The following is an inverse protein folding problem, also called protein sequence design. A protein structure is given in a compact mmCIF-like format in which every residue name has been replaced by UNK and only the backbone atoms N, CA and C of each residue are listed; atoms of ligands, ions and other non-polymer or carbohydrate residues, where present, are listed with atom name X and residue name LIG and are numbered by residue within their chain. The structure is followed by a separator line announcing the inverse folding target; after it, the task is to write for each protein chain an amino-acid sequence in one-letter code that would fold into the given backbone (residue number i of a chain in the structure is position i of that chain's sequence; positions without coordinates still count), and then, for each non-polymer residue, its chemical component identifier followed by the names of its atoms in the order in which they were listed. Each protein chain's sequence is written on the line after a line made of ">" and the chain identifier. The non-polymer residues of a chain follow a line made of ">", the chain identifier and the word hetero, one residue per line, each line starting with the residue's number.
data_IF_492493382932
#
_entry.id   IF_492493382932
#
_cell.length_a   1.000
_cell.length_b   1.000
_cell.length_c   1.000
_cell.angle_alpha   90.00
_cell.angle_beta   90.00
_cell.angle_gamma   90.00
#
_symmetry.space_group_name_H-M   'P 1'
#
loop_
_entity.id
_entity.type
_entity.pdbx_description
1 polymer ?
#
# COMPACT_ATOMS: atom_id res chain seq x y z
N UNK A 1 14.20 3.84 -30.95
CA UNK A 1 14.44 4.01 -32.24
C UNK A 1 13.56 2.74 -33.19
N UNK A 2 13.28 1.56 -32.51
CA UNK A 2 12.13 0.50 -33.26
C UNK A 2 10.74 1.06 -33.15
N UNK A 3 10.50 1.94 -32.28
CA UNK A 3 9.09 2.10 -32.03
C UNK A 3 8.27 2.70 -33.47
N UNK A 4 8.49 3.53 -34.09
CA UNK A 4 8.53 3.22 -35.87
C UNK A 4 8.45 2.67 -36.94
N UNK A 5 8.68 0.98 -36.22
CA UNK A 5 9.11 -0.25 -37.57
C UNK A 5 7.57 -0.67 -37.35
N UNK A 6 6.70 -0.73 -36.08
CA UNK A 6 5.56 -1.46 -36.02
C UNK A 6 4.75 -0.96 -36.98
N UNK A 7 4.38 0.16 -36.26
CA UNK A 7 3.00 0.89 -37.18
C UNK A 7 3.55 0.75 -38.12
N UNK A 8 4.12 1.33 -39.08
CA UNK A 8 4.57 1.44 -40.46
C UNK A 8 4.23 0.09 -40.94
N UNK A 9 4.89 -1.30 -40.05
CA UNK A 9 4.08 -2.34 -40.98
C UNK A 9 2.83 -2.55 -40.99
N UNK A 10 2.40 -2.06 -39.89
CA UNK A 10 0.82 -2.03 -39.54
C UNK A 10 0.09 -1.37 -40.48
N UNK A 11 0.25 -0.51 -40.81
CA UNK A 11 -0.32 0.74 -42.22
C UNK A 11 -0.05 0.20 -43.60
N UNK A 12 1.14 -0.66 -43.97
CA UNK A 12 1.30 -1.18 -45.09
C UNK A 12 0.67 -2.04 -45.12
N UNK A 13 0.30 -3.24 -44.14
CA UNK A 13 -0.71 -4.20 -44.88
C UNK A 13 -2.07 -4.19 -44.08
N UNK A 14 -2.46 -2.92 -43.32
CA UNK A 14 -4.15 -2.36 -43.74
C UNK A 14 -4.15 -1.82 -45.20
N UNK A 15 -2.86 -1.27 -45.88
CA UNK A 15 -3.45 -0.70 -47.30
C UNK A 15 -3.36 -1.81 -48.15
N UNK A 16 -2.98 -3.17 -47.85
CA UNK A 16 -2.96 -4.48 -48.81
C UNK A 16 -4.12 -5.37 -48.26
N UNK A 17 -4.84 -4.87 -46.79
CA UNK A 17 -6.19 -6.03 -46.65
C UNK A 17 -7.44 -4.97 -47.27
N UNK A 18 -7.96 -5.51 -48.27
CA UNK A 18 -9.53 -5.43 -48.66
C UNK A 18 -10.49 -4.55 -48.06
N UNK A 19 -10.32 -5.93 -46.66
CA UNK A 19 -11.62 -5.73 -45.97
C UNK A 19 -11.43 -4.97 -45.16
N UNK A 20 -10.17 -4.20 -44.72
CA UNK A 20 -10.52 -2.99 -43.92
C UNK A 20 -10.26 -1.57 -44.80
N UNK A 21 -11.32 -0.78 -44.50
CA UNK A 21 -11.19 0.13 -45.74
C UNK A 21 -10.93 1.51 -44.87
N UNK A 22 -11.02 1.75 -43.01
CA UNK A 22 -11.18 2.95 -42.44
C UNK A 22 -9.91 2.42 -41.63
N UNK A 23 -8.49 2.87 -40.92
CA UNK A 23 -7.82 2.36 -40.23
C UNK A 23 -7.65 3.66 -39.06
N UNK A 24 -8.44 3.83 -38.25
CA UNK A 24 -7.91 5.18 -36.95
C UNK A 24 -6.46 4.59 -35.83
N UNK A 25 -5.90 4.99 -35.69
CA UNK A 25 -5.22 5.40 -34.78
C UNK A 25 -6.11 5.97 -33.05
N UNK A 26 -6.32 5.65 -31.99
CA UNK A 26 -6.94 5.88 -31.40
C UNK A 26 -5.95 6.01 -29.38
N UNK A 27 -6.52 6.54 -28.59
CA UNK A 27 -5.83 6.04 -27.21
C UNK A 27 -5.01 7.04 -27.11
N UNK A 28 -3.82 7.08 -26.10
CA UNK A 28 -2.90 8.39 -25.92
C UNK A 28 -2.06 8.77 -26.90
N UNK A 29 -1.92 8.25 -28.21
CA UNK A 29 -1.32 9.22 -29.48
C UNK A 29 -2.30 9.51 -29.67
N UNK A 30 -3.34 9.40 -29.62
CA UNK A 30 -4.26 10.59 -30.42
C UNK A 30 -5.07 11.53 -29.65
N UNK A 31 -4.95 11.37 -28.07
CA UNK A 31 -5.38 12.02 -27.10
C UNK A 31 -4.51 13.48 -26.56
N UNK A 32 -3.95 13.62 -27.54
CA UNK A 32 -2.98 14.72 -26.42
C UNK A 32 -1.92 14.45 -25.74
N UNK A 33 -2.04 12.99 -24.85
CA UNK A 33 -0.97 12.96 -23.82
C UNK A 33 0.42 13.22 -24.25
N UNK A 34 1.00 13.08 -23.13
CA UNK A 34 2.84 12.48 -23.50
C UNK A 34 2.49 11.51 -23.84
N UNK A 35 3.01 10.95 -24.55
CA UNK A 35 3.57 9.77 -25.08
C UNK A 35 4.90 9.25 -25.12
N UNK A 36 5.13 8.23 -24.70
CA UNK A 36 6.57 7.32 -24.62
C UNK A 36 6.79 5.89 -25.83
N UNK A 37 8.10 5.73 -24.98
CA UNK A 37 8.32 4.38 -25.85
C UNK A 37 7.36 2.89 -25.30
N UNK A 38 7.14 2.91 -24.23
CA UNK A 38 6.31 2.48 -23.36
C UNK A 38 4.53 2.15 -23.69
N UNK A 39 4.18 3.42 -24.47
CA UNK A 39 2.65 3.29 -24.94
C UNK A 39 2.61 2.70 -25.82
N UNK A 40 1.16 1.97 -25.66
CA UNK A 40 0.46 1.06 -26.68
C UNK A 40 -0.12 2.02 -27.69
N UNK A 41 -0.07 1.10 -28.66
CA UNK A 41 -1.30 1.59 -29.54
C UNK A 41 -2.45 0.97 -29.91
N UNK A 42 -3.31 1.78 -30.17
CA UNK A 42 -5.11 1.57 -29.78
C UNK A 42 -5.42 1.57 -31.15
N UNK A 43 -5.75 0.86 -31.77
CA UNK A 43 -6.31 0.83 -33.59
C UNK A 43 -7.90 0.46 -33.55
N UNK A 44 -8.06 1.11 -34.07
CA UNK A 44 -9.95 1.44 -34.47
C UNK A 44 -9.99 0.68 -36.30
N UNK A 45 -10.20 -0.38 -36.63
CA UNK A 45 -10.54 -0.75 -38.13
C UNK A 45 -11.85 -1.07 -38.26
N UNK A 46 -12.05 -0.01 -39.54
CA UNK A 46 -13.37 -0.16 -39.83
C UNK A 46 -13.45 -1.37 -40.99
N UNK A 47 -14.37 -2.05 -41.41
CA UNK A 47 -14.52 -3.43 -41.75
C UNK A 47 -15.43 -3.65 -42.66
N UNK A 48 -15.62 -3.94 -44.10
CA UNK A 48 -16.81 -4.28 -44.60
C UNK A 48 -17.41 -5.94 -44.57
N UNK A 49 -16.29 -6.30 -44.19
CA UNK A 49 -16.79 -7.47 -43.22
C UNK A 49 -15.66 -8.26 -42.12
N UNK A 50 -16.18 -7.61 -40.85
CA UNK A 50 -15.04 -7.80 -39.48
C UNK A 50 -15.02 -9.87 -39.27
N UNK A 51 -15.77 -10.31 -39.96
CA UNK A 51 -15.49 -11.97 -39.43
C UNK A 51 -14.60 -12.64 -40.38
N UNK A 52 -13.93 -12.05 -41.17
CA UNK A 52 -12.56 -12.23 -41.98
C UNK A 52 -11.25 -12.14 -41.12
N UNK A 53 -11.08 -10.61 -40.28
CA UNK A 53 -10.30 -10.81 -39.22
C UNK A 53 -10.49 -11.72 -37.99
N UNK A 54 -11.51 -11.97 -37.19
CA UNK A 54 -11.92 -12.55 -36.26
C UNK A 54 -11.97 -13.76 -36.57
N UNK A 55 -11.86 -15.02 -37.36
CA UNK A 55 -12.37 -15.91 -37.73
C UNK A 55 -10.71 -16.55 -37.55
N UNK A 56 -9.62 -16.07 -38.01
CA UNK A 56 -8.32 -16.48 -38.00
C UNK A 56 -7.63 -15.24 -37.73
N UNK A 57 -6.48 -15.34 -36.53
CA UNK A 57 -5.36 -14.42 -36.43
C UNK A 57 -4.13 -14.57 -36.83
N UNK A 58 -4.13 -15.48 -38.26
CA UNK A 58 -2.86 -15.63 -38.90
C UNK A 58 -2.54 -14.44 -39.43
N UNK A 59 -3.48 -13.50 -39.65
CA UNK A 59 -2.70 -12.03 -40.75
C UNK A 59 -2.01 -11.14 -39.91
N UNK A 60 -2.02 -11.49 -38.20
CA UNK A 60 -1.12 -10.72 -37.64
C UNK A 60 0.46 -11.22 -37.74
N UNK A 61 1.05 -12.33 -38.77
CA UNK A 61 1.96 -12.47 -39.13
C UNK A 61 2.59 -12.15 -39.96
N UNK A 62 1.62 -11.20 -41.09
CA UNK A 62 2.04 -10.54 -42.50
C UNK A 62 2.20 -9.12 -41.64
N UNK A 63 2.61 -8.72 -40.44
CA UNK A 63 2.58 -7.79 -39.88
C UNK A 63 4.19 -8.27 -39.06
N UNK A 64 4.03 -8.48 -38.03
CA UNK A 64 5.74 -8.97 -37.80
C UNK A 64 5.21 -10.40 -36.43
N UNK A 65 6.43 -10.70 -35.89
CA UNK A 65 6.22 -11.96 -35.11
C UNK A 65 5.73 -12.33 -33.92
N UNK A 66 4.31 -12.90 -33.53
CA UNK A 66 3.68 -12.29 -32.22
C UNK A 66 4.29 -12.94 -30.95
N UNK A 67 4.47 -12.44 -30.21
CA UNK A 67 4.73 -13.08 -28.23
C UNK A 67 3.16 -14.03 -27.83
N UNK A 68 2.02 -12.37 -27.92
CA UNK A 68 1.31 -12.94 -27.04
C UNK A 68 0.02 -12.24 -27.93
N UNK A 69 -0.95 -12.95 -27.94
CA UNK A 69 -2.50 -12.54 -28.66
C UNK A 69 -3.19 -12.83 -27.87
N UNK A 70 -4.06 -12.09 -27.29
CA UNK A 70 -5.86 -12.27 -26.43
C UNK A 70 -6.97 -11.67 -27.48
N UNK A 71 -7.91 -12.87 -27.90
CA UNK A 71 -8.94 -11.89 -28.13
C UNK A 71 -10.13 -11.82 -27.29
N UNK A 72 -10.36 -10.48 -27.25
CA UNK A 72 -11.51 -10.15 -26.35
C UNK A 72 -12.59 -9.40 -26.55
N UNK A 73 -13.74 -9.06 -26.31
CA UNK A 73 -14.71 -8.55 -26.91
C UNK A 73 -15.32 -7.61 -25.69
N UNK A 74 -15.88 -5.67 -26.32
CA UNK A 74 -16.61 -4.98 -25.46
C UNK A 74 -17.71 -4.62 -25.94
N UNK A 75 -18.75 -4.03 -25.44
CA UNK A 75 -19.92 -3.58 -25.92
C UNK A 75 -19.84 -2.04 -25.90
N UNK A 76 -20.00 -1.81 -27.58
CA UNK A 76 -20.04 -0.20 -27.57
C UNK A 76 -21.25 0.00 -29.25
N UNK A 77 -21.26 1.29 -29.11
CA UNK A 77 -22.60 1.91 -30.67
C UNK A 77 -23.60 0.36 -30.67
N UNK A 78 -23.97 -0.05 -29.40
CA UNK A 78 -25.24 -1.25 -29.66
C UNK A 78 -24.56 -2.74 -30.49
N UNK A 79 -23.05 -2.74 -30.17
CA UNK A 79 -22.49 -4.08 -30.84
C UNK A 79 -21.55 -4.56 -30.13
N UNK A 80 -21.52 -5.99 -30.04
CA UNK A 80 -20.12 -6.05 -29.63
C UNK A 80 -18.82 -6.47 -29.99
N UNK A 81 -18.07 -5.39 -30.08
CA UNK A 81 -16.73 -4.91 -31.05
C UNK A 81 -15.90 -5.95 -30.59
N UNK A 82 -15.39 -7.00 -31.41
CA UNK A 82 -14.00 -7.58 -31.61
C UNK A 82 -12.99 -7.03 -31.18
N UNK A 83 -12.25 -7.82 -30.48
CA UNK A 83 -10.57 -7.11 -30.40
C UNK A 83 -9.78 -8.24 -30.04
N UNK A 84 -8.12 -7.40 -30.58
CA UNK A 84 -6.74 -8.20 -30.49
C UNK A 84 -6.01 -7.80 -29.53
N UNK A 85 -5.60 -8.21 -28.38
CA UNK A 85 -4.59 -7.24 -27.58
C UNK A 85 -3.19 -8.00 -28.03
N UNK A 86 -2.41 -7.41 -29.10
CA UNK A 86 -1.13 -8.19 -28.89
C UNK A 86 -0.27 -7.24 -28.58
N UNK A 87 0.78 -8.55 -28.44
CA UNK A 87 2.34 -8.06 -28.12
C UNK A 87 3.08 -8.93 -29.39
N UNK A 88 3.55 -7.81 -30.21
CA UNK A 88 4.76 -8.13 -31.33
C UNK A 88 5.72 -8.86 -29.88
N UNK A 89 7.17 -8.86 -31.26
CA UNK A 89 7.96 -9.42 -31.10
C UNK A 89 9.11 -7.72 -30.81
N UNK A 90 9.63 -7.88 -29.49
CA UNK A 90 10.29 -6.44 -29.30
C UNK A 90 8.93 -6.05 -27.93
N UNK A 91 8.16 -6.73 -27.74
CA UNK A 91 7.15 -5.93 -26.56
C UNK A 91 6.36 -5.25 -26.91
N UNK A 92 5.85 -4.06 -28.02
CA UNK A 92 5.23 -3.54 -28.62
C UNK A 92 4.24 -3.70 -28.10
N UNK A 93 3.01 -3.37 -27.78
CA UNK A 93 1.75 -3.40 -27.56
C UNK A 93 0.58 -3.12 -28.33
N UNK A 94 -0.14 -3.64 -29.08
CA UNK A 94 -1.17 -3.25 -30.38
C UNK A 94 -2.43 -3.69 -29.70
N UNK A 95 -3.13 -3.20 -29.78
CA UNK A 95 -4.99 -3.15 -29.20
C UNK A 95 -5.45 -2.82 -30.81
N UNK A 96 -6.07 -4.10 -31.47
CA UNK A 96 -6.69 -3.97 -32.78
C UNK A 96 -8.23 -4.10 -31.81
N UNK A 97 -9.32 -2.95 -32.47
CA UNK A 97 -10.75 -2.91 -32.75
C UNK A 97 -11.71 -3.22 -33.91
N UNK A 98 -12.55 -3.98 -34.11
CA UNK A 98 -12.60 -4.75 -35.79
C UNK A 98 -14.47 -3.99 -35.22
N UNK A 99 -14.55 -2.80 -36.22
CA UNK A 99 -15.91 -2.26 -36.47
C UNK A 99 -16.62 -2.72 -37.46
N UNK A 100 -17.70 -2.62 -37.50
CA UNK A 100 -18.68 -2.85 -39.22
C UNK A 100 -18.40 -1.32 -39.72
N UNK A 101 -19.03 -1.15 -41.01
CA UNK A 101 -18.92 0.05 -41.73
C UNK A 101 -20.38 0.61 -41.20
N UNK A 102 -21.36 -0.14 -40.80
CA UNK A 102 -22.54 0.10 -40.04
C UNK A 102 -21.98 1.18 -38.61
N UNK A 103 -21.24 0.42 -37.95
CA UNK A 103 -21.36 1.04 -36.91
C UNK A 103 -20.51 2.67 -36.88
N UNK A 104 -19.67 2.70 -38.09
CA UNK A 104 -18.93 3.96 -38.83
C UNK A 104 -20.07 4.93 -38.81
N UNK A 105 -21.26 4.17 -39.63
CA UNK A 105 -22.50 5.52 -39.64
C UNK A 105 -23.29 5.57 -38.70
N UNK A 106 -23.31 4.71 -37.45
CA UNK A 106 -23.47 5.34 -36.18
C UNK A 106 -23.00 5.93 -35.30
N UNK A 107 -21.64 6.61 -35.80
CA UNK A 107 -20.69 7.38 -35.14
C UNK A 107 -20.49 8.78 -36.32
N UNK A 108 -21.14 8.92 -37.27
CA UNK A 108 -21.44 9.96 -38.00
C UNK A 108 -22.87 10.46 -37.74
N UNK A 109 -23.88 9.98 -37.33
CA UNK A 109 -25.44 10.39 -37.20
C UNK A 109 -25.44 11.03 -35.72
N UNK A 110 -24.56 9.92 -34.55
CA UNK A 110 -24.70 9.70 -33.21
C UNK A 110 -23.81 10.64 -32.53
N UNK A 111 -22.59 10.83 -33.16
CA UNK A 111 -21.25 11.54 -32.54
C UNK A 111 -20.53 10.22 -32.14
N UNK A 112 -19.22 10.87 -32.05
CA UNK A 112 -17.97 9.97 -31.27
C UNK A 112 -18.62 9.49 -29.88
N UNK A 113 -18.81 8.04 -29.52
CA UNK A 113 -18.58 8.05 -27.81
C UNK A 113 -16.91 8.80 -27.41
N UNK A 114 -17.06 9.17 -25.74
CA UNK A 114 -15.99 9.63 -25.07
C UNK A 114 -14.50 8.99 -26.02
N UNK A 115 -13.95 7.55 -25.96
CA UNK A 115 -12.93 7.46 -26.33
C UNK A 115 -12.42 8.13 -27.46
N UNK A 116 -13.30 7.89 -28.46
CA UNK A 116 -13.08 8.98 -29.70
C UNK A 116 -12.75 10.04 -29.68
N UNK A 117 -13.70 10.50 -28.50
CA UNK A 117 -14.09 12.34 -28.42
C UNK A 117 -12.79 12.60 -27.93
N UNK A 118 -11.83 11.99 -27.43
CA UNK A 118 -10.47 11.94 -26.77
C UNK A 118 -9.24 12.79 -28.15
N UNK A 119 -9.49 12.09 -29.18
CA UNK A 119 -9.00 12.00 -30.25
C UNK A 119 -8.86 10.34 -31.54
N UNK A 120 -8.58 11.23 -32.66
CA UNK A 120 -7.95 10.10 -33.37
C UNK A 120 -7.24 10.38 -34.53
N UNK A 121 -6.25 9.79 -35.28
CA UNK A 121 -5.57 10.50 -35.90
C UNK A 121 -6.03 9.03 -37.34
N UNK A 122 -6.32 9.40 -38.32
CA UNK A 122 -6.37 8.46 -40.18
C UNK A 122 -4.91 8.16 -40.31
N UNK A 123 -4.78 6.74 -40.09
CA UNK A 123 -3.61 6.19 -40.38
C UNK A 123 -4.06 5.40 -42.11
N UNK A 124 -5.03 5.19 -42.47
CA UNK A 124 -5.71 4.44 -44.01
C UNK A 124 -6.85 4.79 -44.00
N UNK A 125 -7.25 5.74 -45.47
CA UNK A 125 -8.93 5.92 -45.67
C UNK A 125 -8.89 5.48 -47.20
N UNK A 126 -9.41 4.49 -47.69
CA UNK A 126 -9.24 3.94 -49.04
C UNK A 126 -10.48 4.61 -49.67
N UNK A 127 -11.54 5.27 -49.06
CA UNK A 127 -12.62 5.31 -49.57
C UNK A 127 -13.12 6.94 -48.99
N UNK A 128 -12.12 7.77 -48.09
CA UNK A 128 -12.37 9.11 -47.51
C UNK A 128 -13.68 9.02 -46.41
N UNK A 129 -14.05 8.09 -46.35
CA UNK A 129 -14.49 7.68 -45.02
C UNK A 129 -14.57 8.44 -43.77
N UNK A 130 -13.45 9.02 -43.35
CA UNK A 130 -13.22 9.98 -42.63
C UNK A 130 -13.51 11.17 -42.26
N UNK A 131 -14.23 11.94 -43.92
CA UNK A 131 -14.53 13.00 -43.91
C UNK A 131 -15.76 13.18 -43.54
N UNK A 132 -16.44 11.88 -43.28
CA UNK A 132 -18.33 12.41 -42.14
C UNK A 132 -18.22 11.87 -41.31
N UNK A 133 -16.69 11.61 -40.58
CA UNK A 133 -16.59 11.51 -38.68
C UNK A 133 -16.56 12.86 -38.60
N UNK A 134 -17.52 13.30 -37.01
CA UNK A 134 -17.44 14.66 -36.52
C UNK A 134 -15.36 14.72 -35.97
N UNK A 135 -15.74 15.92 -36.07
CA UNK A 135 -13.94 15.92 -34.98
C UNK A 135 -14.18 15.99 -33.72
N UNK A 136 -12.69 15.36 -33.50
CA UNK A 136 -12.50 15.40 -31.75
C UNK A 136 -12.88 16.66 -31.07
N UNK A 137 -13.68 16.93 -29.34
CA UNK A 137 -13.39 17.82 -29.33
C UNK A 137 -12.69 17.79 -27.90
N UNK A 138 -11.44 16.86 -28.14
CA UNK A 138 -10.34 16.86 -26.77
C UNK A 138 -11.18 17.03 -25.08
N UNK A 139 -12.07 16.59 -24.93
CA UNK A 139 -12.48 17.14 -23.54
C UNK A 139 -13.00 15.38 -23.49
N UNK A 140 -11.98 15.41 -21.78
CA UNK A 140 -11.99 14.37 -21.13
C UNK A 140 -13.26 13.86 -20.38
N UNK A 141 -13.31 12.72 -19.81
CA UNK A 141 -14.35 12.53 -18.85
C UNK A 141 -15.16 13.49 -18.14
N UNK A 142 -16.24 13.98 -18.47
CA UNK A 142 -16.95 14.73 -17.52
C UNK A 142 -17.88 14.31 -16.55
N UNK A 143 -17.63 13.77 -15.02
CA UNK A 143 -18.43 13.71 -14.46
C UNK A 143 -20.06 14.45 -13.92
N UNK A 144 -21.31 13.28 -14.31
CA UNK A 144 -22.27 13.80 -14.08
C UNK A 144 -22.59 14.04 -12.49
N UNK A 145 -23.68 15.16 -12.35
CA UNK A 145 -23.57 15.19 -11.07
C UNK A 145 -24.90 14.24 -10.66
N UNK A 146 -24.17 13.20 -9.25
CA UNK A 146 -24.82 12.38 -8.82
C UNK A 146 -26.23 12.86 -8.12
N UNK A 147 -27.01 11.47 -8.53
CA UNK A 147 -28.30 11.93 -7.53
C UNK A 147 -27.93 11.45 -6.14
N UNK A 148 -28.36 12.17 -4.84
CA UNK A 148 -28.80 12.13 -3.84
C UNK A 148 -28.80 10.43 -3.41
N UNK A 149 -29.52 9.54 -4.55
CA UNK A 149 -29.56 8.43 -4.04
C UNK A 149 -28.40 7.46 -4.12
N UNK A 150 -27.30 7.62 -5.60
CA UNK A 150 -26.40 7.09 -6.25
C UNK A 150 -25.63 7.22 -5.04
N UNK A 151 -25.20 8.74 -4.78
CA UNK A 151 -23.93 9.52 -3.67
C UNK A 151 -24.70 8.88 -2.34
N UNK A 152 -25.20 8.26 -1.64
CA UNK A 152 -25.55 7.76 -0.38
C UNK A 152 -25.23 6.22 -0.85
N UNK A 153 -25.38 5.81 -1.98
CA UNK A 153 -25.38 4.34 -2.12
C UNK A 153 -23.79 4.05 -2.34
N UNK A 154 -22.85 5.28 -2.80
CA UNK A 154 -21.15 4.82 -2.50
C UNK A 154 -21.11 4.81 -1.50
N UNK A 155 -21.39 6.11 -0.66
CA UNK A 155 -21.17 5.83 0.63
C UNK A 155 -21.57 4.82 1.69
N UNK A 156 -22.83 4.13 1.64
CA UNK A 156 -23.13 2.80 1.94
C UNK A 156 -22.06 1.69 1.48
N UNK A 157 -22.13 1.51 0.34
CA UNK A 157 -20.69 0.34 -0.22
C UNK A 157 -19.38 1.03 0.27
N UNK A 158 -18.86 2.43 0.50
CA UNK A 158 -17.69 2.43 1.18
C UNK A 158 -17.62 1.87 2.65
N UNK A 159 -18.74 1.88 3.54
CA UNK A 159 -18.87 1.45 4.54
C UNK A 159 -18.95 0.01 5.22
N UNK A 160 -19.53 -0.75 4.03
CA UNK A 160 -19.78 -2.01 4.00
C UNK A 160 -18.31 -2.92 3.79
N UNK A 161 -17.03 -2.01 2.66
CA UNK A 161 -15.93 -2.97 2.40
C UNK A 161 -15.08 -2.88 3.24
N UNK A 162 -15.01 -1.47 3.98
CA UNK A 162 -14.26 -0.61 5.20
C UNK A 162 -14.43 -1.82 6.51
N UNK A 163 -15.72 -2.19 6.48
CA UNK A 163 -16.16 -3.13 7.77
C UNK A 163 -15.46 -4.07 7.41
N UNK A 164 -15.56 -4.91 5.99
CA UNK A 164 -14.79 -6.31 5.30
C UNK A 164 -13.10 -5.93 5.94
N UNK A 165 -12.96 -5.47 5.35
CA UNK A 165 -11.19 -4.65 5.59
C UNK A 165 -10.85 -5.03 7.25
N UNK A 166 -11.44 -4.32 8.09
CA UNK A 166 -11.44 -4.30 9.61
C UNK A 166 -11.12 -5.90 10.03
N UNK A 167 -12.64 -6.20 9.97
CA UNK A 167 -13.15 -7.94 10.28
C UNK A 167 -11.30 -8.87 9.72
N UNK A 168 -10.59 -8.09 7.97
CA UNK A 168 -9.86 -9.06 8.07
C UNK A 168 -8.86 -8.45 8.77
N UNK A 169 -8.53 -7.58 8.77
CA UNK A 169 -7.42 -6.86 9.18
C UNK A 169 -6.92 -7.80 10.99
N UNK A 170 -8.48 -8.06 11.44
CA UNK A 170 -8.59 -7.66 13.06
C UNK A 170 -8.23 -9.30 13.00
N UNK A 171 -8.71 -10.52 11.95
CA UNK A 171 -8.15 -11.81 12.07
C UNK A 171 -6.99 -12.39 11.23
N UNK A 172 -5.77 -11.40 10.97
CA UNK A 172 -4.39 -11.49 10.21
C UNK A 172 -4.67 -12.07 8.85
N UNK A 173 -5.85 -11.79 8.12
CA UNK A 173 -6.23 -12.00 6.68
C UNK A 173 -5.59 -10.79 5.23
N UNK A 174 -3.98 -11.12 5.64
CA UNK A 174 -3.87 -9.73 4.95
C UNK A 174 -4.18 -10.12 3.30
N UNK A 175 -4.48 -11.30 2.67
CA UNK A 175 -4.29 -11.43 1.28
C UNK A 175 -5.87 -10.80 0.88
N UNK A 176 -7.01 -10.84 2.04
CA UNK A 176 -8.15 -10.67 1.97
C UNK A 176 -8.16 -9.02 1.87
N UNK A 177 -7.58 -8.72 2.94
CA UNK A 177 -7.39 -7.22 3.22
C UNK A 177 -6.87 -6.52 1.83
N UNK A 178 -5.54 -6.80 0.84
CA UNK A 178 -5.51 -6.44 -0.04
C UNK A 178 -6.49 -7.07 -1.11
N UNK A 179 -7.28 -7.47 -1.75
CA UNK A 179 -8.39 -7.56 -2.49
C UNK A 179 -9.58 -6.33 -1.84
N UNK A 180 -10.25 -5.94 -1.27
CA UNK A 180 -10.74 -5.31 -0.89
C UNK A 180 -10.48 -4.45 -0.99
N UNK A 181 -9.39 -3.66 -0.33
CA UNK A 181 -8.29 -2.37 -0.65
C UNK A 181 -8.47 -2.46 -1.71
N UNK A 182 -8.58 -2.91 -2.41
CA UNK A 182 -7.82 -2.69 -4.03
C UNK A 182 -9.36 -1.99 -4.50
N UNK A 183 -10.41 -3.33 -4.83
CA UNK A 183 -11.39 -2.94 -4.83
C UNK A 183 -12.49 -1.72 -4.31
N UNK A 184 -11.98 -1.29 -3.62
CA UNK A 184 -12.37 0.22 -2.80
C UNK A 184 -11.69 1.13 -3.32
N UNK A 185 -10.64 1.09 -3.68
CA UNK A 185 -9.62 2.27 -5.04
C UNK A 185 -10.23 2.35 -5.76
N UNK A 186 -10.54 1.57 -6.74
CA UNK A 186 -10.60 1.13 -8.21
C UNK A 186 -11.97 1.40 -9.05
N UNK A 187 -13.10 1.28 -7.69
CA UNK A 187 -14.85 1.34 -7.38
C UNK A 187 -15.11 2.06 -6.80
N UNK A 188 -14.35 2.52 -5.18
CA UNK A 188 -15.27 4.19 -4.70
C UNK A 188 -14.47 5.16 -4.47
N UNK A 189 -13.19 4.84 -4.17
CA UNK A 189 -12.77 6.10 -3.75
C UNK A 189 -12.34 6.77 -4.86
N UNK A 190 -11.84 6.38 -6.41
CA UNK A 190 -11.87 7.00 -7.07
C UNK A 190 -12.99 7.57 -7.84
N UNK A 191 -14.39 7.03 -7.44
CA UNK A 191 -15.10 7.77 -7.77
C UNK A 191 -15.40 9.26 -6.90
N UNK A 192 -15.38 9.00 -5.50
CA UNK A 192 -15.87 10.01 -5.28
C UNK A 192 -14.91 11.03 -5.28
N UNK A 193 -13.77 10.83 -5.60
CA UNK A 193 -12.43 11.70 -6.03
C UNK A 193 -12.72 12.57 -6.95
N UNK A 194 -13.53 12.04 -8.15
CA UNK A 194 -13.63 12.65 -8.65
C UNK A 194 -15.26 13.58 -9.05
N UNK A 195 -15.78 12.95 -8.46
CA UNK A 195 -17.15 13.71 -7.08
C UNK A 195 -16.73 15.29 -7.23
N UNK A 196 -15.51 14.71 -6.14
CA UNK A 196 -15.34 16.09 -5.34
C UNK A 196 -14.77 17.11 -6.24
N UNK A 197 -13.72 16.56 -7.27
CA UNK A 197 -12.64 17.81 -8.16
C UNK A 197 -13.87 18.27 -8.75
N UNK A 198 -14.87 17.53 -9.32
CA UNK A 198 -16.18 18.06 -10.29
C UNK A 198 -16.45 18.85 -9.50
N UNK A 199 -17.42 18.80 -8.20
CA UNK A 199 -17.88 19.88 -7.44
C UNK A 199 -17.31 21.13 -7.14
N UNK A 200 -15.98 20.88 -6.98
CA UNK A 200 -15.15 22.55 -6.89
C UNK A 200 -15.09 23.28 -8.01
N UNK A 201 -15.57 21.93 -9.29
CA UNK A 201 -14.90 23.09 -10.12
C UNK A 201 -16.49 23.10 -10.77
N UNK A 202 -17.79 23.50 -10.36
CA UNK A 202 -19.09 23.40 -10.90
C UNK A 202 -19.15 22.91 -12.13
N UNK A 203 -18.96 21.20 -12.06
CA UNK A 203 -19.13 20.02 -12.67
C UNK A 203 -18.56 20.64 -13.80
N UNK A 204 -17.95 21.26 -14.61
CA UNK A 204 -17.61 21.39 -15.73
C UNK A 204 -15.89 20.92 -16.40
N UNK A 205 -15.29 20.27 -14.68
CA UNK A 205 -13.96 19.63 -15.00
C UNK A 205 -13.96 18.24 -15.55
N UNK A 206 -12.87 18.16 -16.28
CA UNK A 206 -12.41 16.92 -16.56
C UNK A 206 -11.83 16.07 -15.88
N UNK A 207 -11.32 14.98 -16.26
CA UNK A 207 -10.99 14.11 -15.44
C UNK A 207 -10.51 12.86 -16.42
N UNK A 208 -9.62 11.85 -15.88
CA UNK A 208 -9.23 11.03 -16.73
C UNK A 208 -9.67 9.12 -16.13
N UNK A 209 -10.15 8.48 -16.77
CA UNK A 209 -10.73 7.39 -16.57
C UNK A 209 -9.41 6.07 -15.55
N UNK A 210 -10.00 5.89 -14.42
CA UNK A 210 -9.47 5.01 -13.40
C UNK A 210 -7.99 5.17 -12.59
N UNK A 211 -8.10 7.11 -12.83
CA UNK A 211 -7.24 7.44 -11.92
C UNK A 211 -5.63 7.61 -12.72
N UNK A 212 -5.80 7.42 -14.23
CA UNK A 212 -4.88 7.79 -14.84
C UNK A 212 -4.45 9.17 -14.62
N UNK A 213 -2.89 9.42 -14.39
CA UNK A 213 -3.11 10.50 -13.87
C UNK A 213 -3.23 11.59 -12.76
N UNK A 214 -3.53 11.00 -11.97
CA UNK A 214 -4.41 11.51 -11.11
C UNK A 214 -3.58 12.36 -10.08
N UNK A 215 -2.39 12.86 -9.79
CA UNK A 215 -1.52 13.55 -9.63
C UNK A 215 -1.78 14.85 -10.40
N UNK A 216 -1.63 14.98 -11.53
CA UNK A 216 -1.93 15.72 -12.52
C UNK A 216 -3.45 17.01 -12.26
N UNK A 217 -4.44 16.80 -11.81
CA UNK A 217 -5.56 16.73 -11.55
C UNK A 217 -6.12 16.98 -10.09
N UNK A 218 -6.20 15.84 -9.38
CA UNK A 218 -6.33 16.19 -8.00
C UNK A 218 -5.31 17.43 -7.14
N UNK A 219 -5.73 17.86 -6.62
CA UNK A 219 -5.12 19.29 -5.12
C UNK A 219 -4.33 18.15 -4.33
N UNK A 220 -3.27 18.90 -4.36
CA UNK A 220 -2.21 18.32 -3.38
C UNK A 220 -2.03 17.48 -1.80
N UNK A 221 -3.17 18.18 -1.73
CA UNK A 221 -3.63 17.19 0.01
C UNK A 221 -4.20 16.32 -0.17
N UNK A 222 -5.31 15.93 -1.33
CA UNK A 222 -5.50 14.45 -1.84
C UNK A 222 -4.35 13.61 -1.96
N UNK A 223 -3.45 14.43 -3.23
CA UNK A 223 -2.63 13.37 -3.89
C UNK A 223 -1.51 12.96 -2.32
N UNK A 224 -1.27 13.98 -1.74
CA UNK A 224 -0.21 13.51 -0.22
C UNK A 224 -1.05 12.34 0.61
N UNK A 225 -2.76 12.49 0.47
CA UNK A 225 -3.17 11.49 1.43
C UNK A 225 -3.44 10.09 0.49
N UNK A 226 -3.46 10.07 -0.64
CA UNK A 226 -3.56 8.88 -1.54
C UNK A 226 -2.14 8.20 -1.54
N UNK A 227 -1.10 8.67 -1.05
CA UNK A 227 0.45 7.97 -0.82
C UNK A 227 0.35 7.33 0.63
N UNK A 228 -0.73 7.51 1.37
CA UNK A 228 -0.70 6.85 2.65
C UNK A 228 -1.52 5.61 2.98
N UNK A 229 -2.01 5.42 1.63
CA UNK A 229 -3.26 4.29 2.05
C UNK A 229 -2.90 3.34 0.92
N UNK A 230 -1.58 2.82 0.54
CA UNK A 230 -0.93 2.14 0.33
C UNK A 230 -0.20 0.81 1.50
N UNK A 231 -0.55 -0.03 1.70
CA UNK A 231 0.12 -0.83 3.07
C UNK A 231 0.74 -1.66 2.34
N UNK A 232 1.99 -1.99 3.02
CA UNK A 232 2.82 -3.78 2.32
C UNK A 232 1.29 -4.80 3.06
N UNK A 233 2.36 -5.59 2.54
CA UNK A 233 1.63 -7.40 3.69
C UNK A 233 2.20 -6.80 5.13
N UNK A 234 1.28 -6.52 5.47
CA UNK A 234 2.05 -6.24 7.50
C UNK A 234 0.34 -5.75 8.04
N UNK A 235 -0.16 -6.24 9.52
CA UNK A 235 -1.21 -5.84 9.77
C UNK A 235 -1.12 -4.70 10.71
N UNK A 236 -0.19 -4.08 11.26
CA UNK A 236 -0.35 -2.92 11.87
C UNK A 236 -0.06 -1.64 10.30
N UNK A 237 0.64 -1.73 9.54
CA UNK A 237 0.68 -0.93 7.98
C UNK A 237 -0.98 -0.82 7.91
N UNK A 238 -1.59 -1.92 7.72
CA UNK A 238 -2.63 -2.23 7.22
C UNK A 238 -4.18 -1.38 7.89
N UNK A 239 -3.70 -1.51 9.58
CA UNK A 239 -4.70 -0.69 10.22
C UNK A 239 -4.15 0.88 10.19
N UNK A 240 -2.93 1.09 9.99
CA UNK A 240 -2.97 2.74 9.38
C UNK A 240 -3.37 2.89 8.20
N UNK A 241 -3.38 2.22 7.04
CA UNK A 241 -4.40 2.49 5.35
C UNK A 241 -5.32 2.66 6.38
N UNK A 242 -6.18 1.69 6.89
CA UNK A 242 -7.33 1.72 7.21
C UNK A 242 -7.99 3.67 7.87
N UNK A 243 -7.31 3.82 8.72
CA UNK A 243 -7.15 5.34 9.31
C UNK A 243 -7.15 5.98 8.27
N UNK A 244 -6.12 6.69 7.59
CA UNK A 244 -5.93 7.44 6.60
C UNK A 244 -6.89 6.82 5.55
N UNK A 245 -7.50 6.06 4.85
CA UNK A 245 -8.26 6.36 4.04
C UNK A 245 -10.00 6.60 4.78
N UNK A 246 -10.04 6.18 5.40
CA UNK A 246 -11.43 6.93 6.62
C UNK A 246 -11.04 8.05 6.31
N UNK A 247 -9.75 8.71 6.88
CA UNK A 247 -10.54 9.71 7.11
C UNK A 247 -9.98 11.31 5.92
N UNK A 248 -9.54 10.56 4.55
CA UNK A 248 -9.93 11.07 3.17
C UNK A 248 -11.28 10.88 3.05
N UNK A 249 -11.50 9.37 2.68
CA UNK A 249 -13.10 8.99 1.69
C UNK A 249 -14.13 10.16 2.63
N UNK A 250 -14.17 10.03 4.02
CA UNK A 250 -14.74 10.91 4.91
C UNK A 250 -14.53 12.50 4.72
N UNK A 251 -13.08 12.81 4.64
CA UNK A 251 -13.21 14.55 4.26
C UNK A 251 -13.88 14.92 2.72
N UNK A 252 -13.52 13.79 1.90
CA UNK A 252 -14.04 14.35 0.39
C UNK A 252 -15.56 14.18 0.23
N UNK A 253 -16.09 13.10 0.95
CA UNK A 253 -17.63 12.75 0.98
C UNK A 253 -18.07 14.15 1.16
N UNK A 254 -17.84 14.79 2.87
CA UNK A 254 -18.39 15.52 3.18
C UNK A 254 -18.32 17.21 2.41
N UNK A 255 -17.59 17.49 2.16
CA UNK A 255 -17.21 18.14 1.01
C UNK A 255 -17.78 18.37 -0.21
N UNK A 256 -18.31 17.02 -0.78
CA UNK A 256 -19.36 17.41 -2.19
C UNK A 256 -20.40 17.24 -1.22
N UNK A 257 -20.79 16.56 -0.33
CA UNK A 257 -22.17 16.68 0.12
C UNK A 257 -22.42 17.51 -0.06
N UNK A 258 -21.80 19.06 1.39
CA UNK A 258 -22.34 20.18 1.26
C UNK A 258 -22.14 20.85 0.07
N UNK A 259 -21.61 21.03 -0.78
CA UNK A 259 -21.17 21.50 -2.54
C UNK A 259 -22.66 20.58 -3.23
N UNK A 260 -23.31 19.98 -3.49
CA UNK A 260 -24.29 19.53 -3.27
C UNK A 260 -25.65 19.79 -3.04
N UNK A 261 -25.84 20.19 -1.49
CA UNK A 261 -26.99 20.30 -0.79
C UNK A 261 -27.57 18.92 -0.20
N UNK A 262 -26.77 17.90 0.04
CA UNK A 262 -27.46 16.46 0.69
C UNK A 262 -26.93 16.19 2.09
N UNK A 263 -27.43 15.25 2.59
CA UNK A 263 -27.52 15.36 3.69
C UNK A 263 -26.58 14.04 4.14
N UNK A 264 -25.92 14.37 5.32
CA UNK A 264 -24.62 13.23 5.77
C UNK A 264 -25.17 12.34 6.35
N UNK A 265 -24.69 11.11 5.86
CA UNK A 265 -25.09 9.65 6.95
C UNK A 265 -24.34 9.87 8.56
N UNK A 266 -24.37 11.17 9.06
CA UNK A 266 -23.50 11.06 10.42
C UNK A 266 -23.58 9.44 11.24
N UNK A 267 -25.24 9.10 11.25
CA UNK A 267 -25.35 8.03 12.36
C UNK A 267 -24.40 6.89 11.62
N UNK A 268 -24.53 6.47 10.55
CA UNK A 268 -24.26 5.64 10.42
C UNK A 268 -22.57 5.84 10.19
N UNK A 269 -22.06 6.53 9.95
CA UNK A 269 -20.82 7.08 10.09
C UNK A 269 -19.81 6.76 11.45
N UNK A 270 -20.90 7.01 12.37
CA UNK A 270 -20.15 7.24 13.99
C UNK A 270 -20.29 5.32 14.24
N UNK A 271 -21.22 4.98 13.94
CA UNK A 271 -21.62 3.60 14.45
C UNK A 271 -20.83 2.32 13.79
N UNK A 272 -20.25 2.92 12.37
CA UNK A 272 -19.49 2.12 11.70
C UNK A 272 -17.28 2.67 12.53
N UNK A 273 -17.39 3.58 12.88
CA UNK A 273 -16.08 3.68 12.92
C UNK A 273 -15.97 3.28 14.67
N UNK A 274 -17.10 3.49 15.29
CA UNK A 274 -16.76 2.69 16.96
C UNK A 274 -16.64 1.24 16.77
N UNK A 275 -17.15 0.68 15.62
CA UNK A 275 -17.17 -0.74 15.33
C UNK A 275 -15.72 -1.01 14.85
N UNK A 276 -15.33 -0.49 14.08
CA UNK A 276 -13.81 -0.18 13.63
C UNK A 276 -12.72 0.02 14.64
N UNK A 277 -13.08 1.26 15.13
CA UNK A 277 -11.90 1.14 16.59
C UNK A 277 -11.90 -0.57 17.44
N UNK A 278 -13.04 -0.65 18.09
CA UNK A 278 -13.56 -1.86 18.51
C UNK A 278 -12.83 -3.10 18.28
N UNK A 279 -12.68 -3.26 16.98
CA UNK A 279 -12.13 -4.29 16.22
C UNK A 279 -10.79 -4.17 16.50
N UNK A 280 -10.09 -3.20 16.12
CA UNK A 280 -8.63 -2.55 16.23
C UNK A 280 -8.00 -2.83 17.70
N UNK A 281 -8.83 -2.03 18.86
CA UNK A 281 -8.30 -2.32 20.27
C UNK A 281 -8.62 -3.71 20.68
N UNK A 282 -9.70 -4.34 20.24
CA UNK A 282 -9.24 -5.87 20.62
C UNK A 282 -8.10 -6.53 19.91
N UNK A 283 -7.87 -6.43 18.81
CA UNK A 283 -6.61 -6.86 17.86
C UNK A 283 -5.69 -6.83 18.66
N UNK A 284 -5.43 -5.07 19.37
CA UNK A 284 -4.33 -4.32 19.82
C UNK A 284 -4.17 -5.43 21.43
N UNK A 285 -5.36 -5.53 22.44
CA UNK A 285 -5.02 -6.47 23.16
C UNK A 285 -4.87 -7.86 23.17
N UNK A 286 -5.21 -8.62 22.50
CA UNK A 286 -4.61 -10.11 21.90
C UNK A 286 -3.40 -10.01 21.09
N UNK A 287 -3.35 -8.42 20.87
CA UNK A 287 -1.84 -8.78 20.56
C UNK A 287 -0.46 -8.07 21.94
N UNK A 288 -1.16 -7.19 22.56
CA UNK A 288 -0.41 -6.75 23.50
C UNK A 288 -0.82 -7.61 25.02
N UNK A 289 -1.44 -8.77 25.40
CA UNK A 289 -1.06 -9.77 25.93
C UNK A 289 0.08 -10.19 26.04
N UNK A 290 1.05 -9.46 26.15
CA UNK A 290 2.46 -9.46 26.27
C UNK A 290 2.77 -11.45 26.56
N UNK A 291 3.21 -11.90 25.15
CA UNK A 291 2.77 -12.89 24.95
C UNK A 291 4.13 -13.58 25.41
N UNK A 292 3.85 -13.96 26.75
CA UNK A 292 5.15 -14.48 27.78
C UNK A 292 4.80 -16.17 27.62
N UNK A 293 5.85 -16.94 26.91
CA UNK A 293 6.27 -17.83 26.42
C UNK A 293 7.46 -18.23 27.69
N UNK A 294 6.98 -18.89 28.43
CA UNK A 294 7.91 -19.16 29.93
C UNK A 294 8.22 -20.57 30.39
N UNK A 295 9.58 -21.17 30.45
CA UNK A 295 9.83 -22.48 31.03
C UNK A 295 9.64 -22.21 32.67
N UNK A 296 10.36 -21.11 33.14
CA UNK A 296 10.25 -20.80 34.56
C UNK A 296 9.78 -19.40 34.50
N UNK A 297 9.55 -18.71 35.84
CA UNK A 297 9.18 -17.15 36.05
C UNK A 297 10.84 -16.41 35.84
N UNK A 298 10.15 -14.95 34.98
CA UNK A 298 11.43 -14.43 34.35
C UNK A 298 11.83 -13.39 35.83
N UNK A 299 11.70 -13.23 36.90
CA UNK A 299 12.17 -12.71 37.96
C UNK A 299 13.67 -13.53 38.18
N UNK A 300 13.43 -15.37 37.86
CA UNK A 300 14.78 -15.84 38.35
C UNK A 300 16.09 -15.64 37.81
N UNK A 301 15.99 -14.71 36.68
CA UNK A 301 16.60 -14.27 35.83
C UNK A 301 16.86 -12.80 35.93
N UNK A 302 15.74 -12.17 35.58
CA UNK A 302 16.00 -10.50 35.56
C UNK A 302 16.67 -9.66 37.09
N UNK A 303 16.54 -10.60 38.03
CA UNK A 303 16.74 -9.90 39.41
C UNK A 303 18.41 -10.29 39.74
N UNK A 304 18.91 -11.25 38.91
CA UNK A 304 20.29 -11.50 39.34
C UNK A 304 21.33 -10.30 38.21
N UNK A 305 22.53 -9.64 38.49
CA UNK A 305 23.13 -9.05 38.77
C UNK A 305 24.24 -9.64 37.16
N UNK A 306 23.51 -9.83 35.84
CA UNK A 306 24.09 -10.40 34.48
C UNK A 306 23.91 -9.26 33.72
N UNK A 307 24.41 -9.43 32.89
CA UNK A 307 24.37 -8.34 31.76
C UNK A 307 23.27 -8.80 30.62
N UNK A 308 22.99 -7.81 29.57
CA UNK A 308 21.95 -7.46 28.83
C UNK A 308 22.48 -7.80 27.30
N UNK A 309 22.23 -8.18 26.12
CA UNK A 309 22.65 -8.10 24.93
C UNK A 309 21.95 -6.52 24.22
N UNK A 310 21.52 -5.96 24.19
CA UNK A 310 20.41 -4.78 23.75
C UNK A 310 21.01 -4.96 22.14
N UNK A 311 19.72 -5.17 21.77
CA UNK A 311 19.47 -5.16 20.27
C UNK A 311 18.59 -4.00 19.38
N UNK A 312 19.54 -3.47 18.84
CA UNK A 312 19.06 -1.81 18.06
C UNK A 312 19.38 -1.99 16.68
N UNK A 313 18.88 -0.95 16.18
CA UNK A 313 19.18 -0.45 14.45
C UNK A 313 19.60 0.52 14.12
N UNK A 314 20.24 0.42 13.04
CA UNK A 314 20.85 1.74 12.58
C UNK A 314 20.95 1.38 11.05
N UNK A 315 19.93 2.29 10.30
CA UNK A 315 20.20 1.92 8.63
C UNK A 315 19.74 0.99 7.96
N UNK A 316 18.72 0.23 8.70
CA UNK A 316 18.70 -1.19 7.97
C UNK A 316 19.99 -2.41 8.90
N UNK A 317 20.44 -2.09 9.32
CA UNK A 317 21.87 -2.65 10.25
C UNK A 317 21.44 -3.02 11.47
N UNK A 318 21.59 -4.69 11.94
CA UNK A 318 21.56 -4.90 13.68
C UNK A 318 22.62 -4.20 13.98
N UNK A 319 22.61 -3.71 15.34
CA UNK A 319 23.40 -3.58 16.51
C UNK A 319 23.52 -4.60 17.73
N UNK A 320 24.29 -4.46 18.75
CA UNK A 320 24.60 -5.24 19.60
C UNK A 320 25.30 -4.46 20.37
N UNK A 321 24.66 -4.20 21.79
CA UNK A 321 25.39 -3.48 22.82
C UNK A 321 25.16 -3.99 24.03
N UNK A 322 26.34 -4.58 24.85
CA UNK A 322 26.10 -5.19 26.23
C UNK A 322 25.85 -4.04 27.29
N UNK A 323 24.77 -4.09 27.73
CA UNK A 323 24.37 -3.49 28.97
C UNK A 323 24.19 -4.04 30.20
N UNK A 324 24.13 -3.22 31.43
CA UNK A 324 23.32 -3.12 32.52
C UNK A 324 22.24 -2.86 32.82
N UNK A 325 21.59 -3.91 33.65
CA UNK A 325 19.95 -3.54 33.41
C UNK A 325 19.31 -3.32 34.90
N UNK A 326 18.21 -2.99 35.22
CA UNK A 326 17.03 -3.45 36.22
C UNK A 326 15.51 -3.20 35.93
N UNK A 327 15.30 -4.79 36.15
CA UNK A 327 13.50 -4.61 36.10
C UNK A 327 13.23 -4.32 37.42
N UNK A 328 12.20 -3.56 36.74
CA UNK A 328 10.99 -2.46 38.31
C UNK A 328 9.81 -2.42 37.24
N UNK A 329 8.48 -2.23 38.01
CA UNK A 329 7.52 -1.97 37.19
C UNK A 329 7.11 -2.46 35.78
N UNK A 330 7.34 -3.75 35.82
CA UNK A 330 7.37 -4.86 34.57
C UNK A 330 7.69 -4.14 33.56
N UNK A 331 8.95 -3.34 33.75
CA UNK A 331 9.89 -2.75 32.89
C UNK A 331 11.19 -3.02 32.61
N UNK A 332 12.18 -2.91 31.76
CA UNK A 332 13.62 -3.18 31.75
C UNK A 332 14.11 -1.44 31.59
N UNK A 333 14.84 -1.39 32.47
CA UNK A 333 15.53 0.16 32.71
C UNK A 333 17.10 -0.21 32.59
N UNK A 334 17.51 0.68 32.10
CA UNK A 334 18.83 0.98 31.45
C UNK A 334 19.88 2.26 31.37
N UNK A 335 20.64 2.67 31.95
CA UNK A 335 21.75 3.81 31.40
C UNK A 335 22.51 4.08 30.90
N UNK A 336 22.72 5.06 30.28
CA UNK A 336 24.26 5.41 29.59
C UNK A 336 24.12 7.55 29.25
N UNK A 337 25.52 7.17 28.24
CA UNK A 337 25.29 8.96 28.63
C UNK A 337 24.72 8.92 27.04
N UNK A 338 24.86 10.75 27.19
CA UNK A 338 23.94 11.50 25.54
C UNK A 338 24.60 10.55 24.74
N UNK A 339 25.96 10.46 24.97
CA UNK A 339 27.27 10.23 23.91
C UNK A 339 27.22 8.99 23.74
N UNK A 340 26.54 8.55 23.87
CA UNK A 340 26.12 6.44 23.59
C UNK A 340 25.72 6.25 22.43
N UNK A 341 26.41 5.79 21.50
CA UNK A 341 25.67 5.42 20.45
C UNK A 341 24.52 4.56 20.60
N UNK A 342 24.04 3.83 21.18
CA UNK A 342 22.55 3.12 21.29
C UNK A 342 21.47 4.26 21.80
N UNK A 343 21.85 4.97 22.77
CA UNK A 343 21.03 6.20 22.89
C UNK A 343 20.57 7.18 21.95
N UNK A 344 21.63 7.57 20.68
CA UNK A 344 21.05 7.64 19.68
C UNK A 344 20.51 6.76 18.90
N UNK A 345 20.44 6.22 18.78
CA UNK A 345 19.93 4.88 17.86
C UNK A 345 18.32 4.44 18.50
N UNK A 346 18.36 4.45 19.73
CA UNK A 346 16.61 4.20 20.72
C UNK A 346 16.06 5.52 20.42
N UNK A 347 16.52 6.36 19.94
CA UNK A 347 15.86 8.05 19.82
C UNK A 347 15.07 8.15 18.33
N UNK A 348 16.05 7.36 17.29
CA UNK A 348 15.50 7.42 15.81
C UNK A 348 14.49 6.40 15.75
N UNK A 349 14.60 4.93 16.20
CA UNK A 349 14.07 3.96 16.14
C UNK A 349 14.38 2.99 17.78
N UNK A 350 13.01 3.73 18.49
CA UNK A 350 12.85 3.02 19.81
C UNK A 350 12.58 1.45 19.68
N UNK A 351 12.35 0.61 18.64
CA UNK A 351 12.01 -0.71 18.82
C UNK A 351 13.20 -1.55 19.19
N UNK A 352 13.53 -1.85 20.00
CA UNK A 352 14.85 -2.76 20.86
C UNK A 352 14.35 -4.60 20.52
N UNK A 353 15.40 -5.26 21.13
CA UNK A 353 15.09 -6.68 22.16
C UNK A 353 16.69 -6.22 22.46
N UNK A 354 16.27 -7.18 23.81
CA UNK A 354 17.30 -7.71 24.69
C UNK A 354 17.27 -9.56 24.96
N UNK A 355 18.27 -9.94 24.94
CA UNK A 355 19.17 -11.13 25.34
C UNK A 355 19.55 -10.73 26.38
N UNK A 356 18.69 -11.98 27.96
CA UNK A 356 19.56 -11.92 28.84
C UNK A 356 20.03 -13.52 29.64
N UNK A 357 21.29 -14.03 30.09
CA UNK A 357 21.65 -15.18 30.04
C UNK A 357 22.23 -14.98 31.11
N UNK A 358 21.73 -16.31 31.99
CA UNK A 358 21.85 -17.20 32.93
C UNK A 358 22.41 -18.27 32.54
N UNK A 359 24.08 -17.93 32.56
CA UNK A 359 24.83 -19.29 32.11
C UNK A 359 25.77 -19.41 33.58
N UNK A 360 26.04 -21.30 33.59
CA UNK A 360 26.91 -21.79 34.80
C UNK A 360 27.17 -23.03 34.06
N UNK A 361 28.36 -23.21 34.01
CA UNK A 361 28.56 -24.46 33.69
C UNK A 361 28.83 -25.31 34.47
N UNK A 362 29.58 -25.53 35.30
CA UNK A 362 30.21 -26.37 36.06
C UNK A 362 28.27 -26.57 36.87
N UNK A 363 27.59 -25.33 37.27
CA UNK A 363 26.29 -25.96 37.79
C UNK A 363 24.96 -26.33 36.73
N UNK A 364 25.41 -26.51 35.29
CA UNK A 364 24.65 -27.25 34.42
C UNK A 364 23.45 -26.20 34.35
N UNK A 365 23.59 -24.59 34.54
CA UNK A 365 22.81 -23.92 34.51
C UNK A 365 22.74 -22.83 33.11
N UNK A 366 22.00 -23.30 32.47
CA UNK A 366 21.47 -21.99 31.12
C UNK A 366 20.17 -21.93 30.67
N UNK A 367 20.31 -20.44 31.47
CA UNK A 367 18.76 -19.91 31.22
C UNK A 367 18.68 -18.75 30.49
N UNK A 368 17.67 -18.10 29.47
CA UNK A 368 17.89 -17.07 28.75
C UNK A 368 16.48 -16.52 28.64
N UNK A 369 16.22 -15.47 29.21
CA UNK A 369 15.09 -14.60 28.98
C UNK A 369 15.53 -13.45 27.90
N UNK A 370 14.41 -13.58 26.64
CA UNK A 370 14.49 -12.60 25.57
C UNK A 370 13.37 -11.57 25.53
N UNK A 371 13.89 -10.39 25.52
CA UNK A 371 12.50 -9.51 25.46
C UNK A 371 12.64 -8.72 24.25
N UNK A 372 11.40 -8.26 23.90
CA UNK A 372 11.18 -7.50 22.68
C UNK A 372 10.57 -6.23 23.44
N UNK A 373 11.26 -4.99 22.53
CA UNK A 373 10.25 -3.96 23.56
C UNK A 373 9.95 -2.77 22.89
N UNK A 374 9.59 -1.51 23.23
CA UNK A 374 10.02 -0.17 22.98
C UNK A 374 10.22 0.76 23.57
N UNK A 375 11.37 1.14 23.50
CA UNK A 375 12.20 2.51 24.35
C UNK A 375 11.71 3.40 24.65
N UNK A 376 11.84 4.45 25.47
CA UNK A 376 11.12 5.48 26.18
C UNK A 376 12.89 6.30 26.47
N UNK A 377 13.11 7.45 26.00
CA UNK A 377 14.48 7.92 26.25
C UNK A 377 13.99 8.93 27.11
N UNK A 378 14.55 8.98 28.48
CA UNK A 378 14.30 10.21 29.11
C UNK A 378 15.89 10.59 30.34
N UNK A 379 14.96 11.81 31.67
CA UNK A 379 16.19 12.20 32.26
C UNK A 379 16.44 11.10 33.54
N UNK A 380 17.30 11.36 34.04
CA UNK A 380 17.78 10.55 35.21
C UNK A 380 16.74 10.12 36.77
N UNK A 381 16.45 9.04 36.62
CA UNK A 381 15.72 9.05 38.03
C UNK A 381 16.90 8.70 39.10
N UNK A 382 17.33 9.53 40.02
CA UNK A 382 18.20 9.12 40.73
C UNK A 382 18.51 7.91 41.87
N UNK A 383 17.14 7.83 42.39
CA UNK A 383 16.42 6.87 43.36
C UNK A 383 16.56 4.95 42.15
N UNK A 384 16.25 5.47 40.86
CA UNK A 384 16.22 3.91 40.63
C UNK A 384 17.86 3.92 39.84
N UNK A 385 18.31 5.28 39.62
CA UNK A 385 20.26 4.53 39.49
C UNK A 385 20.57 4.36 40.46
N UNK A 386 20.61 4.45 41.88
CA UNK A 386 20.77 4.03 42.81
C UNK A 386 20.66 2.39 43.61
N UNK A 387 19.45 2.28 42.89
CA UNK A 387 19.09 0.74 42.79
C UNK A 387 19.79 -0.03 41.66
N UNK A 388 19.53 0.29 40.53
CA UNK A 388 20.37 0.19 39.40
C UNK A 388 21.91 -0.70 39.75
N UNK A 389 22.41 0.76 40.29
CA UNK A 389 24.10 0.28 40.65
C UNK A 389 24.27 -0.65 42.05
N UNK A 390 23.41 -0.43 43.03
CA UNK A 390 23.75 -1.61 43.79
C UNK A 390 23.30 -3.19 43.71
N UNK A 391 22.08 -2.95 42.57
CA UNK A 391 22.45 -4.42 42.30
C UNK A 391 23.49 -5.27 41.68
N UNK A 392 24.27 -4.36 41.22
CA UNK A 392 25.95 -5.04 40.67
C UNK A 392 26.90 -4.76 41.46
N UNK A 393 26.84 -3.66 42.54
CA UNK A 393 28.18 -3.07 43.09
C UNK A 393 27.46 -3.51 44.97
N UNK A 394 26.25 -4.23 45.31
CA UNK A 394 25.89 -4.43 46.34
C UNK A 394 25.33 -2.85 47.12
N UNK A 395 24.26 -2.81 48.32
CA UNK A 395 23.74 -2.45 49.05
C UNK A 395 24.47 -1.15 49.83
N UNK A 396 25.77 -1.79 50.02
CA UNK A 396 26.66 -0.50 51.20
C UNK A 396 27.51 0.12 50.12
N UNK A 397 27.20 1.41 50.01
CA UNK A 397 27.99 2.42 49.16
C UNK A 397 29.65 2.51 49.36
N UNK A 398 29.74 2.72 50.94
CA UNK A 398 31.14 2.32 50.97
C UNK A 398 32.04 1.57 50.38
N UNK A 399 31.56 -0.07 50.29
CA UNK A 399 32.44 -0.52 49.59
C UNK A 399 32.38 -0.34 47.99
N UNK A 400 31.64 0.64 47.41
CA UNK A 400 31.78 1.11 46.06
C UNK A 400 33.18 1.37 45.35
N UNK A 401 33.89 1.21 44.20
CA UNK A 401 34.89 1.68 43.78
C UNK A 401 35.11 2.60 43.63
N UNK A 402 35.58 3.62 44.27
CA UNK A 402 35.58 5.24 44.04
C UNK A 402 35.87 5.79 42.94
N UNK A 403 36.56 4.79 42.11
CA UNK A 403 37.45 4.86 40.95
C UNK A 403 35.62 4.55 39.34
N UNK A 404 35.14 4.07 39.67
CA UNK A 404 34.16 2.88 39.17
C UNK A 404 32.84 3.99 39.22
N UNK A 405 32.82 3.99 40.72
CA UNK A 405 31.44 5.68 40.72
C UNK A 405 31.82 6.95 40.24
N UNK A 406 33.75 7.28 40.57
CA UNK A 406 33.35 8.57 39.59
C UNK A 406 33.55 8.57 38.22
N UNK A 407 34.09 7.83 37.57
CA UNK A 407 34.21 7.31 36.05
C UNK A 407 33.26 6.99 35.07
N UNK A 408 32.36 5.80 36.03
CA UNK A 408 31.12 5.21 35.03
C UNK A 408 29.60 5.75 35.90
N UNK A 409 29.87 5.90 36.86
CA UNK A 409 28.55 5.92 37.52
C UNK A 409 28.32 7.33 37.01
N UNK A 410 28.76 8.52 37.63
CA UNK A 410 28.66 9.79 37.91
C UNK A 410 28.33 10.73 36.66
N UNK A 411 29.43 10.02 35.18
CA UNK A 411 29.21 10.52 33.89
C UNK A 411 27.53 10.00 33.04
N UNK A 412 26.59 9.03 33.75
CA UNK A 412 25.50 8.76 33.84
C UNK A 412 24.73 10.02 33.49
N UNK A 413 23.87 10.50 32.09
CA UNK A 413 22.96 11.33 32.28
C UNK A 413 21.52 11.30 31.67
N UNK A 414 21.72 10.14 30.90
CA UNK A 414 20.50 9.42 30.18
C UNK A 414 19.53 8.24 31.14
N UNK A 415 18.46 7.94 30.93
CA UNK A 415 17.87 6.61 31.27
C UNK A 415 16.57 6.21 30.41
N UNK A 416 16.98 4.95 30.28
CA UNK A 416 15.63 4.41 29.21
C UNK A 416 15.14 3.24 29.92
N UNK A 417 13.70 3.56 29.66
CA UNK A 417 12.84 2.65 29.93
C UNK A 417 12.70 1.85 28.94
N UNK A 418 12.42 0.72 29.12
CA UNK A 418 11.95 -0.37 27.83
C UNK A 418 10.56 -1.23 28.39
N UNK A 419 9.54 -0.73 27.50
CA UNK A 419 8.28 -1.53 27.68
C UNK A 419 8.40 -2.89 26.92
N UNK A 420 8.20 -3.95 27.66
CA UNK A 420 8.28 -5.58 27.00
C UNK A 420 6.95 -5.62 26.15
N UNK A 421 7.21 -5.84 24.88
CA UNK A 421 6.09 -6.18 24.28
C UNK A 421 5.65 -7.84 23.85
N UNK A 422 6.59 -8.40 24.13
CA UNK A 422 6.61 -10.01 23.92
C UNK A 422 7.96 -10.65 25.43
N UNK A 423 7.61 -11.10 25.58
CA UNK A 423 9.12 -12.06 26.42
C UNK A 423 8.89 -13.88 26.51
N UNK A 424 9.85 -14.00 26.39
CA UNK A 424 10.37 -15.46 26.57
C UNK A 424 11.63 -16.04 27.43
N UNK A 425 11.08 -16.98 28.44
CA UNK A 425 11.85 -18.07 29.17
C UNK A 425 12.89 -19.05 28.86
N UNK A 426 13.39 -19.33 28.47
CA UNK A 426 13.66 -20.83 28.15
C UNK A 426 14.88 -21.47 28.82
N UNK A 427 14.27 -22.46 29.34
CA UNK A 427 15.49 -23.07 30.36
C UNK A 427 15.69 -24.11 29.44
N UNK A 428 17.05 -24.47 29.28
CA UNK A 428 17.87 -25.26 28.38
C UNK A 428 19.00 -26.22 29.27
N UNK A 429 18.79 -26.42 30.78
CA UNK A 429 19.50 -26.35 31.66
C UNK A 429 20.32 -28.02 31.39
N UNK A 430 19.59 -28.66 30.89
CA UNK A 430 19.34 -30.00 30.54
C UNK A 430 20.48 -30.55 29.95
N UNK A 431 21.53 -29.73 29.15
CA UNK A 431 22.57 -30.12 28.45
C UNK A 431 23.45 -30.95 29.10
N UNK A 432 23.77 -30.99 30.18
CA UNK A 432 24.36 -31.64 31.38
C UNK A 432 24.03 -33.17 31.85
N UNK A 433 22.79 -33.52 32.05
CA UNK A 433 21.96 -34.03 32.69
C UNK A 433 20.44 -34.97 32.16
N UNK A 434 20.12 -34.00 31.08
CA UNK A 434 19.38 -34.67 30.55
C UNK A 434 17.83 -34.31 31.18
N UNK A 435 16.28 -34.51 30.62
CA UNK A 435 15.18 -33.67 31.14
C UNK A 435 14.44 -34.21 32.55
N UNK A 436 14.80 -35.55 32.66
CA UNK A 436 14.46 -36.29 33.75
C UNK A 436 15.24 -36.09 34.90
N UNK A 437 16.60 -35.01 34.98
CA UNK A 437 17.51 -35.70 36.45
C UNK A 437 17.56 -33.77 37.12
N UNK A 438 16.64 -32.93 36.10
CA UNK A 438 17.17 -31.58 36.67
C UNK A 438 15.85 -31.08 37.85
N UNK A 439 15.97 -31.10 39.11
CA UNK A 439 15.52 -30.77 40.10
C UNK A 439 16.09 -29.53 40.85
#
# INVERSE_FOLDING_TARGET
>A
MEEKNILKKIINWVDSEEVIRLALLTGSFADRSDTDELSDYDISFFCSDTQKLTESDTWLKDIDDVWVMIPEKYDLLEASIPTRLVIFKGGKKVDFSFFSLQQLKKLEIDGLPDALNMGYEVLVDKDRLANKLPLPKFEGFREHRPSEEEFNSLIKVFWFEVHHVAKYLSRRDLWSVQFRLSGIFHNILIRMIRWNEAAKHNWEYTTHVNGKELEKWVGKETCNSIHKIFPRFDTEEGWQTLRELLQLFIKLSHETSQSLGYKKLTELETEMRLFITKLEDNQKQVGNKCTRQKDFEFDVVLQKPLMAHLSTVEVDEPRDSPVWFIWEDDCVWIFGTSEDSFIRRLKEEPRCALGIVDFNLDKGVLRHVGIRGISEVGSIDNKRLHRFVAKYLGDDKTKWNEWFVQNIVDPLDIMVKITPKSMVAKDVSFFRTGPDLAN
#
